data_IF_760721321429
#
_entry.id   IF_760721321429
#
_cell.length_a   1.000
_cell.length_b   1.000
_cell.length_c   1.000
_cell.angle_alpha   90.00
_cell.angle_beta   90.00
_cell.angle_gamma   90.00
#
_symmetry.space_group_name_H-M   'P 1'
#
loop_
_entity.id
_entity.type
_entity.pdbx_description
1 polymer ?
#
# COMPACT_ATOMS: atom_id res chain seq x y z
N UNK A 1 -4.72 -36.30 2.80
CA UNK A 1 -3.81 -35.61 2.40
C UNK A 1 -4.05 -34.51 1.43
N UNK A 2 -5.24 -33.43 0.96
CA UNK A 2 -4.83 -32.25 2.14
C UNK A 2 -4.36 -31.19 0.97
N UNK A 3 -5.27 -31.21 0.25
CA UNK A 3 -5.10 -29.93 -0.85
C UNK A 3 -5.59 -28.68 0.22
N UNK A 4 -4.38 -27.73 0.35
CA UNK A 4 -4.82 -26.51 0.91
C UNK A 4 -4.86 -25.64 0.21
N UNK A 5 -6.58 -25.06 0.04
CA UNK A 5 -7.21 -24.41 -0.56
C UNK A 5 -7.13 -22.99 0.25
N UNK A 6 -6.65 -21.87 0.59
CA UNK A 6 -6.42 -21.04 0.74
C UNK A 6 -5.17 -20.30 1.24
N UNK A 7 -3.72 -20.30 -0.14
CA UNK A 7 -2.78 -19.48 -0.14
C UNK A 7 -3.57 -18.21 -0.64
N UNK A 8 -3.61 -17.49 0.33
CA UNK A 8 -3.38 -15.66 0.91
C UNK A 8 -2.93 -15.52 -0.70
N UNK A 9 -3.39 -13.91 -1.25
CA UNK A 9 -3.10 -13.29 -2.27
C UNK A 9 -1.29 -13.70 -2.38
N UNK A 10 -1.00 -14.39 -3.53
CA UNK A 10 -0.03 -14.78 -3.56
C UNK A 10 0.83 -13.40 -3.91
N UNK A 11 2.56 -13.80 -3.41
CA UNK A 11 3.42 -12.66 -3.75
C UNK A 11 3.40 -12.04 -5.00
N UNK A 12 2.65 -12.97 -6.18
CA UNK A 12 2.36 -12.51 -7.37
C UNK A 12 1.35 -11.54 -7.72
N UNK A 13 0.30 -11.94 -6.96
CA UNK A 13 -1.03 -11.20 -6.77
C UNK A 13 -0.33 -8.91 -6.45
N UNK A 14 0.73 -9.10 -5.42
CA UNK A 14 1.23 -7.66 -5.11
C UNK A 14 1.79 -7.45 -5.98
N UNK A 15 2.84 -8.31 -6.52
CA UNK A 15 3.90 -7.86 -7.59
C UNK A 15 3.11 -7.40 -8.93
N UNK A 16 1.56 -8.04 -9.30
CA UNK A 16 1.30 -7.77 -10.42
C UNK A 16 0.41 -6.14 -10.16
N UNK A 17 -0.50 -6.14 -8.96
CA UNK A 17 -0.45 -5.16 -8.63
C UNK A 17 0.18 -3.93 -8.84
N UNK A 18 1.07 -4.22 -7.86
CA UNK A 18 2.21 -3.12 -7.88
C UNK A 18 2.77 -2.64 -9.25
N UNK A 19 3.05 -3.91 -10.02
CA UNK A 19 3.87 -3.01 -11.72
C UNK A 19 2.60 -2.81 -12.06
N UNK A 20 0.95 -2.57 -12.58
CA UNK A 20 0.43 -2.17 -12.99
C UNK A 20 -0.57 -0.67 -12.99
N UNK A 21 -0.23 -0.80 -10.87
CA UNK A 21 -0.33 0.44 -10.72
C UNK A 21 0.87 1.42 -11.02
N UNK A 22 2.05 1.28 -11.28
CA UNK A 22 2.95 2.05 -11.63
C UNK A 22 3.11 2.52 -12.98
N UNK A 23 2.76 1.56 -13.95
CA UNK A 23 2.07 1.77 -15.50
C UNK A 23 1.31 2.78 -15.87
N UNK A 24 0.10 2.88 -14.80
CA UNK A 24 -1.01 3.89 -14.68
C UNK A 24 -0.90 4.85 -13.96
N UNK A 25 0.26 5.47 -13.44
CA UNK A 25 0.23 6.55 -12.36
C UNK A 25 0.42 7.54 -13.08
N UNK A 26 0.70 7.53 -14.64
CA UNK A 26 0.72 8.85 -15.25
C UNK A 26 -0.48 9.00 -15.99
N UNK A 27 -1.50 9.31 -15.46
CA UNK A 27 -2.89 9.78 -16.38
C UNK A 27 -3.21 11.17 -16.26
N UNK A 28 -3.37 11.88 -17.62
CA UNK A 28 -4.03 13.22 -17.85
C UNK A 28 -4.84 14.24 -17.70
N UNK A 29 -5.91 12.84 -17.69
CA UNK A 29 -7.41 13.94 -17.92
C UNK A 29 -8.00 12.67 -16.35
N UNK A 30 -9.39 12.98 -16.33
CA UNK A 30 -10.34 12.50 -15.55
C UNK A 30 -10.55 10.77 -15.39
N UNK A 31 -11.16 11.00 -17.04
CA UNK A 31 -11.38 8.89 -17.45
C UNK A 31 -10.18 8.53 -17.52
N UNK A 32 -9.01 8.99 -17.33
CA UNK A 32 -7.74 8.04 -17.62
C UNK A 32 -7.71 8.20 -15.51
N UNK A 33 -7.73 9.04 -14.88
CA UNK A 33 -7.68 8.45 -13.28
C UNK A 33 -8.72 7.84 -13.23
N UNK A 34 -9.95 8.21 -13.77
CA UNK A 34 -11.42 6.63 -13.58
C UNK A 34 -11.09 5.35 -14.15
N UNK A 35 -10.40 5.48 -14.64
CA UNK A 35 -10.22 3.84 -15.74
C UNK A 35 -8.90 3.20 -14.67
N UNK A 36 -8.22 3.99 -14.01
CA UNK A 36 -6.81 3.57 -13.13
C UNK A 36 -7.23 3.21 -12.07
N UNK A 37 -8.37 3.86 -11.62
CA UNK A 37 -8.85 4.07 -9.72
C UNK A 37 -9.28 2.80 -10.05
N UNK A 38 -10.49 2.16 -11.12
CA UNK A 38 -10.94 0.85 -11.28
C UNK A 38 -10.12 -0.57 -11.09
N UNK A 39 -8.94 -0.36 -11.43
CA UNK A 39 -8.01 -0.93 -11.21
C UNK A 39 -7.33 -1.19 -9.52
N UNK A 40 -6.84 0.00 -9.33
CA UNK A 40 -6.67 -0.01 -7.92
C UNK A 40 -7.43 0.37 -6.81
N UNK A 41 -8.73 -0.04 -6.65
CA UNK A 41 -9.64 -0.20 -6.41
C UNK A 41 -9.99 -1.85 -6.17
N UNK A 42 -9.69 -2.63 -7.21
CA UNK A 42 -9.44 -3.99 -7.32
C UNK A 42 -8.42 -4.34 -6.68
N UNK A 43 -7.38 -3.78 -6.52
CA UNK A 43 -5.62 -4.43 -6.15
C UNK A 43 -6.65 -4.09 -4.51
N UNK A 44 -6.59 -3.27 -4.05
CA UNK A 44 -6.83 -2.79 -2.57
C UNK A 44 -7.85 -3.25 -2.27
N UNK A 45 -9.42 -4.04 -2.44
CA UNK A 45 -10.05 -4.96 -2.38
C UNK A 45 -9.60 -6.46 -2.13
N UNK A 46 -8.47 -6.87 -3.09
CA UNK A 46 -8.01 -7.83 -3.27
C UNK A 46 -6.81 -8.33 -1.41
N UNK A 47 -6.23 -6.94 -1.63
CA UNK A 47 -5.06 -7.01 -0.50
C UNK A 47 -6.03 -7.13 1.20
N UNK A 48 -7.03 -6.36 1.03
CA UNK A 48 -8.01 -6.25 1.94
C UNK A 48 -8.48 -7.76 2.49
N UNK A 49 -9.13 -8.34 1.61
CA UNK A 49 -9.52 -9.63 1.72
C UNK A 49 -8.21 -10.88 1.73
N UNK A 50 -7.66 -10.45 1.88
CA UNK A 50 -6.42 -11.14 1.58
C UNK A 50 -5.60 -10.98 3.45
N UNK A 51 -5.71 -9.65 3.74
CA UNK A 51 -5.94 -9.26 5.36
C UNK A 51 -6.88 -9.30 6.07
N UNK A 52 -7.67 -10.66 5.64
CA UNK A 52 -9.06 -10.76 6.61
C UNK A 52 -8.67 -12.36 6.75
N UNK A 53 -7.76 -12.42 5.50
CA UNK A 53 -8.05 -14.03 5.60
C UNK A 53 -6.68 -15.14 5.73
N UNK A 54 -5.29 -14.02 6.45
CA UNK A 54 -4.26 -14.17 6.63
C UNK A 54 -3.66 -13.44 7.85
N UNK A 55 -2.32 -13.35 7.74
CA UNK A 55 -1.34 -12.55 9.12
C UNK A 55 -1.26 -11.23 8.51
N UNK A 56 -1.39 -11.13 7.41
CA UNK A 56 -0.80 -9.58 6.59
C UNK A 56 -1.40 -8.27 7.39
N UNK A 57 -2.42 -8.49 8.41
CA UNK A 57 -2.92 -7.54 8.95
C UNK A 57 -2.20 -7.35 9.97
N UNK A 58 -2.07 -8.15 10.56
CA UNK A 58 -0.68 -8.04 12.17
C UNK A 58 0.41 -7.74 11.60
N UNK A 59 1.11 -8.31 10.42
CA UNK A 59 2.42 -7.97 9.82
C UNK A 59 2.20 -6.72 9.69
N UNK A 60 1.19 -5.99 9.11
CA UNK A 60 1.10 -4.35 8.40
C UNK A 60 1.25 -3.80 9.62
N UNK A 61 0.36 -3.74 10.74
CA UNK A 61 0.21 -3.20 11.86
C UNK A 61 1.78 -3.25 12.55
N UNK A 62 2.32 -4.16 12.72
CA UNK A 62 3.38 -4.04 13.38
C UNK A 62 4.60 -3.49 12.26
N UNK A 63 4.74 -3.74 11.40
CA UNK A 63 5.51 -2.86 10.24
C UNK A 63 5.28 -1.28 10.34
N UNK A 64 3.69 -0.56 10.14
CA UNK A 64 3.94 0.84 10.21
C UNK A 64 3.02 1.27 11.39
N UNK A 65 3.09 0.46 12.28
CA UNK A 65 2.07 1.18 13.38
C UNK A 65 0.42 1.38 13.07
N UNK A 66 0.12 0.77 12.33
CA UNK A 66 -1.12 1.39 11.54
C UNK A 66 -2.07 0.20 11.35
N UNK A 67 -3.60 -0.17 11.29
CA UNK A 67 -4.24 -1.00 10.51
C UNK A 67 -4.71 -0.72 9.33
N UNK A 68 -4.24 -1.82 8.28
CA UNK A 68 -4.42 -2.21 6.85
C UNK A 68 -5.44 -1.50 6.27
N UNK A 69 -6.69 -1.61 7.22
CA UNK A 69 -7.83 -1.39 6.52
C UNK A 69 -8.19 -0.02 6.70
N UNK A 70 -7.85 0.70 7.50
CA UNK A 70 -7.94 2.08 8.24
C UNK A 70 -7.01 3.07 7.21
N UNK A 71 -5.69 2.15 6.66
CA UNK A 71 -4.61 3.22 5.83
C UNK A 71 -4.91 3.90 4.38
N UNK A 72 -6.11 3.48 3.24
CA UNK A 72 -6.18 4.28 2.40
C UNK A 72 -7.14 5.79 2.95
N UNK A 73 -8.63 5.43 3.92
CA UNK A 73 -8.76 6.16 3.82
C UNK A 73 -8.26 7.53 4.84
N UNK A 74 -7.86 7.39 5.61
CA UNK A 74 -6.70 7.71 6.60
C UNK A 74 -5.12 9.23 5.69
N UNK A 75 -4.71 8.12 4.53
CA UNK A 75 -4.01 8.95 3.17
C UNK A 75 -4.71 9.75 2.94
N UNK A 76 -6.17 9.25 2.25
CA UNK A 76 -7.00 10.49 1.66
C UNK A 76 -7.26 11.88 2.52
N UNK A 77 -7.64 11.46 3.50
CA UNK A 77 -7.57 13.00 4.33
C UNK A 77 -6.33 13.28 4.90
N UNK A 78 -5.51 12.85 5.12
CA UNK A 78 -3.82 13.24 5.30
C UNK A 78 -4.07 14.24 4.20
N UNK A 79 -3.71 13.82 2.86
CA UNK A 79 -2.94 14.66 1.29
C UNK A 79 -4.33 15.29 1.34
N UNK A 80 -5.40 15.42 1.24
CA UNK A 80 -6.14 16.23 0.63
C UNK A 80 -5.96 17.60 2.00
N UNK A 81 -6.06 17.51 2.96
CA UNK A 81 -5.66 18.45 4.00
C UNK A 81 -4.41 19.39 3.87
N UNK A 82 -3.51 18.62 3.58
CA UNK A 82 -2.08 19.03 3.38
C UNK A 82 -2.32 19.79 1.83
N UNK A 83 -2.80 19.22 0.65
CA UNK A 83 -2.80 20.18 -0.17
C UNK A 83 -3.48 21.40 -0.61
N UNK A 84 -5.34 21.39 0.82
CA UNK A 84 -5.80 22.27 0.81
C UNK A 84 -5.08 23.60 1.64
N UNK A 85 -4.47 22.81 2.01
CA UNK A 85 -3.39 23.98 3.15
C UNK A 85 -2.06 24.47 2.17
N UNK A 86 -1.67 23.15 1.48
CA UNK A 86 -0.64 24.25 0.48
C UNK A 86 -0.64 24.81 -0.60
N UNK A 87 -2.40 24.73 -1.29
CA UNK A 87 -2.36 25.38 -2.57
C UNK A 87 -3.00 26.68 -2.22
N UNK A 88 -3.69 27.06 -1.09
CA UNK A 88 -4.46 27.97 -1.03
C UNK A 88 -5.85 27.86 -1.79
N UNK A 89 -5.72 27.12 -2.28
CA UNK A 89 -7.63 27.06 -3.44
C UNK A 89 -8.26 27.79 -3.12
N UNK A 90 -9.20 28.63 -3.31
CA UNK A 90 -10.40 29.14 -2.95
C UNK A 90 -11.14 28.67 -3.63
N UNK A 91 -12.30 27.78 -3.18
CA UNK A 91 -13.42 27.02 -3.61
C UNK A 91 -12.97 25.76 -4.24
N UNK A 92 -12.19 25.59 -3.54
CA UNK A 92 -11.83 23.43 -3.54
C UNK A 92 -12.13 23.21 -2.40
N UNK A 93 -13.15 22.25 -2.07
CA UNK A 93 -13.21 21.60 -0.66
C UNK A 93 -12.83 20.67 -0.60
N UNK A 94 -12.77 20.10 0.90
CA UNK A 94 -12.24 18.69 1.14
C UNK A 94 -12.94 17.48 1.05
N UNK A 95 -13.99 17.59 0.56
CA UNK A 95 -14.92 16.76 -0.25
C UNK A 95 -15.05 16.51 -1.58
N UNK A 96 -13.96 17.29 -2.77
CA UNK A 96 -13.95 17.27 -4.01
C UNK A 96 -13.68 15.99 -4.28
N UNK A 97 -14.89 15.60 -5.42
CA UNK A 97 -14.78 13.81 -5.90
C UNK A 97 -13.59 13.70 -6.45
N UNK A 98 -12.95 15.10 -7.52
CA UNK A 98 -11.75 14.45 -8.21
C UNK A 98 -10.88 14.54 -7.25
N UNK A 99 -10.49 15.33 -6.61
CA UNK A 99 -9.40 15.20 -5.62
C UNK A 99 -9.32 14.07 -5.09
N UNK A 100 -10.07 14.28 -4.11
CA UNK A 100 -9.99 12.38 -3.18
C UNK A 100 -9.87 11.38 -4.05
N UNK A 101 -10.35 11.18 -5.49
CA UNK A 101 -10.42 10.06 -6.60
C UNK A 101 -8.98 10.24 -6.92
N UNK A 102 -8.01 11.36 -6.67
CA UNK A 102 -6.84 11.62 -7.10
C UNK A 102 -6.16 10.36 -6.55
N UNK A 103 -5.77 11.39 -5.05
CA UNK A 103 -5.61 10.90 -3.74
C UNK A 103 -5.79 9.54 -3.65
N UNK A 104 -6.77 9.01 -3.58
CA UNK A 104 -7.44 7.38 -3.25
C UNK A 104 -6.44 6.27 -4.26
N UNK A 105 -6.06 6.87 -5.79
CA UNK A 105 -5.42 6.02 -6.67
C UNK A 105 -3.92 5.95 -5.95
N UNK A 106 -3.07 7.33 -5.48
CA UNK A 106 -2.02 7.62 -4.75
C UNK A 106 -1.83 6.68 -3.59
N UNK A 107 -2.71 6.89 -2.88
CA UNK A 107 -2.45 6.45 -1.48
C UNK A 107 -2.95 4.76 -1.66
N UNK A 108 -3.62 3.68 -2.62
CA UNK A 108 -3.75 3.02 -2.74
C UNK A 108 -2.42 2.38 -3.19
N UNK A 109 -1.46 2.68 -3.88
CA UNK A 109 -0.13 2.28 -4.92
C UNK A 109 0.68 2.48 -3.38
N UNK A 110 0.67 3.35 -2.69
CA UNK A 110 1.27 3.61 -1.27
C UNK A 110 1.28 1.88 -0.78
N UNK A 111 -0.32 2.02 -0.67
CA UNK A 111 -0.22 0.88 0.24
C UNK A 111 0.09 -0.62 -0.24
N UNK A 112 0.10 -0.61 -1.64
CA UNK A 112 0.25 -2.03 -2.76
C UNK A 112 1.95 -1.92 -2.28
N UNK A 113 2.50 -0.77 -2.16
CA UNK A 113 4.21 -0.72 -2.07
C UNK A 113 4.67 -1.32 -0.99
N UNK A 114 3.91 -1.08 0.32
CA UNK A 114 4.08 -1.56 1.42
C UNK A 114 3.72 -2.41 1.63
N UNK A 115 2.73 -3.21 1.30
CA UNK A 115 3.04 -4.61 1.78
C UNK A 115 3.83 -5.31 0.33
N UNK A 116 3.96 -5.06 -0.73
CA UNK A 116 5.13 -5.66 -1.61
C UNK A 116 6.28 -5.85 -0.29
N UNK A 117 6.76 -4.63 0.20
CA UNK A 117 7.99 -4.45 0.99
C UNK A 117 8.05 -5.81 2.47
N UNK A 118 6.81 -5.86 2.47
CA UNK A 118 6.56 -6.89 3.83
C UNK A 118 7.25 -8.28 3.21
N UNK A 119 6.34 -8.55 1.91
CA UNK A 119 6.27 -9.96 1.51
C UNK A 119 8.17 -10.05 0.93
N UNK A 120 8.91 -8.80 0.65
CA UNK A 120 10.41 -9.01 0.57
C UNK A 120 11.45 -9.14 1.80
N UNK A 121 10.87 -8.19 2.30
CA UNK A 121 11.56 -8.32 3.98
C UNK A 121 11.89 -9.77 4.27
N UNK A 122 10.54 -10.26 4.22
CA UNK A 122 10.61 -11.45 4.95
C UNK A 122 10.96 -13.06 4.41
N UNK A 123 11.46 -12.73 3.21
CA UNK A 123 12.65 -13.67 2.71
C UNK A 123 13.92 -13.31 2.83
N UNK A 124 14.45 -12.48 3.84
CA UNK A 124 15.52 -11.94 4.35
C UNK A 124 15.91 -13.33 5.63
N UNK A 125 16.26 -14.62 5.79
CA UNK A 125 16.58 -14.85 6.98
C UNK A 125 17.01 -14.07 7.81
N UNK A 126 16.60 -13.67 9.34
CA UNK A 126 17.12 -12.55 10.11
C UNK A 126 18.31 -12.32 9.98
N UNK A 127 19.36 -11.62 9.52
CA UNK A 127 20.71 -11.30 9.77
C UNK A 127 20.86 -11.11 11.32
N UNK A 128 20.99 -11.98 12.51
CA UNK A 128 21.73 -11.23 13.06
C UNK A 128 22.66 -9.93 13.37
N UNK A 129 21.78 -9.33 14.05
CA UNK A 129 23.08 -8.13 14.30
C UNK A 129 24.57 -8.64 14.64
N UNK A 130 25.38 -7.98 14.01
CA UNK A 130 26.78 -8.33 14.49
C UNK A 130 27.23 -7.86 16.21
N UNK A 131 27.48 -8.67 17.04
CA UNK A 131 28.04 -8.03 18.25
C UNK A 131 29.04 -7.56 18.18
N UNK A 132 29.24 -6.06 17.87
CA UNK A 132 30.67 -4.97 17.95
C UNK A 132 31.16 -5.19 19.53
N UNK A 133 32.11 -6.27 19.69
CA UNK A 133 33.23 -6.54 21.03
C UNK A 133 33.51 -7.84 20.69
N UNK A 134 34.20 -8.22 20.06
CA UNK A 134 35.49 -9.23 20.21
C UNK A 134 36.49 -9.08 19.22
N UNK A 135 37.67 -7.93 19.91
CA UNK A 135 39.09 -8.11 19.60
C UNK A 135 39.64 -9.58 20.14
N UNK A 136 40.20 -10.43 19.22
CA UNK A 136 41.29 -11.28 19.56
C UNK A 136 42.51 -11.52 18.13
N UNK A 137 43.82 -10.59 18.45
CA UNK A 137 44.97 -11.08 17.57
C UNK A 137 45.34 -12.24 17.24
N UNK A 138 45.91 -12.83 16.22
CA UNK A 138 47.31 -12.94 16.41
C UNK A 138 47.95 -11.66 15.95
#
# INVERSE_FOLDING_TARGET
MGAEPMKAIREETVENCLQELQRRSNFHNVPELTYALTYARSCLKAILENASLSELAELFKNAYGKDIRGFVPQCVDEEVKAFLKDAGCIGVSENDTQLREYYEYFCILGLVLRVHGIFRGSLTPKSTPPKIGEKSKP
#
